data_IF_459796473096
#
_entry.id   IF_459796473096
#
_cell.length_a   1.000
_cell.length_b   1.000
_cell.length_c   1.000
_cell.angle_alpha   90.00
_cell.angle_beta   90.00
_cell.angle_gamma   90.00
#
_symmetry.space_group_name_H-M   'P 1'
#
loop_
_entity.id
_entity.type
_entity.pdbx_description
1 polymer ?
#
# COMPACT_ATOMS: atom_id res chain seq x y z
N UNK A 1 -19.89 -3.45 32.61
CA UNK A 1 -20.63 -2.18 31.35
C UNK A 1 -19.19 -1.68 30.63
N UNK A 2 -19.00 -1.88 29.28
CA UNK A 2 -18.04 -1.05 29.06
C UNK A 2 -18.37 0.03 27.78
N UNK A 3 -18.63 1.53 28.39
CA UNK A 3 -18.78 2.34 28.11
C UNK A 3 -17.80 3.23 26.96
N UNK A 4 -18.13 2.43 26.02
CA UNK A 4 -17.64 2.96 24.83
C UNK A 4 -18.52 4.25 23.34
N UNK A 5 -18.93 5.26 24.80
CA UNK A 5 -19.43 5.67 23.71
C UNK A 5 -18.70 6.71 22.41
N UNK A 6 -18.10 6.21 21.42
CA UNK A 6 -18.20 6.74 20.03
C UNK A 6 -16.75 5.31 19.59
N UNK A 7 -16.31 4.73 20.51
CA UNK A 7 -15.31 3.62 20.08
C UNK A 7 -15.80 2.66 18.51
N UNK A 8 -16.70 2.31 18.53
CA UNK A 8 -16.92 1.15 17.60
C UNK A 8 -17.09 1.38 16.27
N UNK A 9 -17.84 2.19 15.37
CA UNK A 9 -17.95 3.12 14.30
C UNK A 9 -16.50 3.26 14.00
N UNK A 10 -15.66 4.26 14.38
CA UNK A 10 -14.44 4.52 13.82
C UNK A 10 -13.51 3.65 13.98
N UNK A 11 -13.22 2.74 15.04
CA UNK A 11 -12.21 1.72 15.11
C UNK A 11 -12.73 0.60 14.24
N UNK A 12 -13.79 0.55 13.95
CA UNK A 12 -14.40 -0.32 12.55
C UNK A 12 -13.63 0.13 11.05
N UNK A 13 -14.05 1.45 10.97
CA UNK A 13 -13.90 2.45 9.90
C UNK A 13 -12.28 2.34 9.75
N UNK A 14 -11.09 2.59 10.57
CA UNK A 14 -10.21 2.40 10.62
C UNK A 14 -9.45 1.25 10.48
N UNK A 15 -9.58 -0.16 11.09
CA UNK A 15 -9.53 -1.29 10.69
C UNK A 15 -9.84 -1.96 8.89
N UNK A 16 -11.04 -1.18 8.85
CA UNK A 16 -11.18 -1.73 7.47
C UNK A 16 -10.24 -0.68 6.29
N UNK A 17 -10.27 -0.11 6.72
CA UNK A 17 -9.31 1.22 6.01
C UNK A 17 -7.87 1.15 5.41
N UNK A 18 -7.39 0.37 6.90
CA UNK A 18 -5.79 -0.38 6.64
C UNK A 18 -5.84 -1.33 6.24
N UNK A 19 -6.77 -2.35 6.56
CA UNK A 19 -6.78 -3.31 5.90
C UNK A 19 -6.45 -3.59 4.48
N UNK A 20 -7.71 -2.81 3.81
CA UNK A 20 -7.87 -2.41 2.02
C UNK A 20 -6.36 -1.70 1.55
N UNK A 21 -6.19 -0.82 2.30
CA UNK A 21 -4.99 -0.47 1.90
C UNK A 21 -3.79 -1.02 1.89
N UNK A 22 -3.23 -1.51 3.01
CA UNK A 22 -2.66 -2.74 3.17
C UNK A 22 -2.35 -4.04 2.51
N UNK A 23 -3.46 -4.38 1.84
CA UNK A 23 -3.78 -5.24 0.75
C UNK A 23 -3.75 -4.93 -0.92
N UNK A 24 -3.97 -3.59 -0.99
CA UNK A 24 -3.05 -3.24 -2.19
C UNK A 24 -3.89 -2.10 -2.89
N UNK A 25 -5.31 -2.15 -2.27
CA UNK A 25 -6.40 -1.27 -2.69
C UNK A 25 -6.12 0.27 -2.80
N UNK A 26 -6.21 0.88 -4.01
CA UNK A 26 -5.94 2.14 -3.90
C UNK A 26 -7.20 2.94 -3.54
N UNK A 27 -6.10 3.90 -2.59
CA UNK A 27 -7.14 5.58 -1.90
C UNK A 27 -8.13 5.78 -2.63
N UNK A 28 -8.68 5.92 -3.67
CA UNK A 28 -9.87 6.71 -3.96
C UNK A 28 -10.83 5.30 -4.18
N UNK A 29 -10.56 3.77 -4.07
CA UNK A 29 -11.66 3.16 -4.14
C UNK A 29 -11.71 2.88 -2.40
N UNK A 30 -10.92 3.06 -1.45
CA UNK A 30 -11.27 3.08 0.06
C UNK A 30 -11.79 3.85 0.57
N UNK A 31 -11.61 5.07 -0.19
CA UNK A 31 -12.56 6.52 0.15
C UNK A 31 -14.05 5.91 -0.35
N UNK A 32 -14.39 5.49 -1.32
CA UNK A 32 -15.38 5.40 -1.67
C UNK A 32 -16.18 4.36 -1.40
N UNK A 33 -15.48 3.51 -0.81
CA UNK A 33 -16.18 2.20 -0.14
C UNK A 33 -16.76 2.82 1.63
N UNK A 34 -15.82 3.86 2.00
CA UNK A 34 -15.83 4.20 3.35
C UNK A 34 -17.11 5.35 3.42
N UNK A 35 -17.61 5.73 1.99
CA UNK A 35 -18.15 6.82 1.76
C UNK A 35 -17.92 7.94 2.02
N UNK A 36 -16.30 8.13 2.03
CA UNK A 36 -15.65 9.85 2.36
C UNK A 36 -16.15 10.41 0.78
N UNK A 37 -16.63 11.60 0.98
CA UNK A 37 -16.96 12.51 0.07
C UNK A 37 -15.83 13.31 -0.44
N UNK A 38 -14.57 13.48 1.12
CA UNK A 38 -13.81 14.70 0.44
C UNK A 38 -12.77 13.04 0.55
N UNK A 39 -11.16 13.32 -0.76
CA UNK A 39 -10.14 12.78 -1.06
C UNK A 39 -9.31 12.39 0.53
N UNK A 40 -8.62 14.34 1.09
CA UNK A 40 -9.02 14.19 2.20
C UNK A 40 -8.75 14.05 3.62
N UNK A 41 -10.04 12.98 3.41
CA UNK A 41 -10.32 12.37 4.75
C UNK A 41 -9.72 10.71 4.54
N UNK A 42 -9.18 10.08 3.40
CA UNK A 42 -9.08 9.20 3.11
C UNK A 42 -7.35 8.91 2.96
N UNK A 43 -6.51 10.49 3.49
CA UNK A 43 -5.48 10.58 2.98
C UNK A 43 -4.71 9.90 4.12
N UNK A 44 -5.30 10.08 5.35
CA UNK A 44 -4.77 9.75 6.51
C UNK A 44 -4.14 8.04 6.48
N UNK A 45 -4.64 7.21 5.35
CA UNK A 45 -3.94 6.02 5.06
C UNK A 45 -3.21 5.54 4.28
N UNK A 46 -2.53 7.12 3.58
CA UNK A 46 -1.73 6.54 2.73
C UNK A 46 -0.55 6.16 2.86
N UNK A 47 0.24 6.36 3.93
CA UNK A 47 1.44 5.94 4.35
C UNK A 47 1.12 4.23 4.79
N UNK A 48 0.25 3.73 4.76
CA UNK A 48 -0.37 2.29 4.76
C UNK A 48 -0.17 1.96 2.89
N UNK A 49 -0.20 2.45 2.12
CA UNK A 49 0.20 1.93 0.53
C UNK A 49 1.08 1.69 0.42
N UNK A 50 2.17 2.49 1.20
CA UNK A 50 3.82 2.35 0.71
C UNK A 50 3.93 1.07 1.33
N UNK A 51 3.65 0.43 2.11
CA UNK A 51 4.06 -0.95 2.62
C UNK A 51 3.67 -2.15 1.31
N UNK A 52 2.51 -1.94 0.67
CA UNK A 52 1.93 -3.12 -0.25
C UNK A 52 2.75 -3.13 -1.32
N UNK A 53 3.10 -2.01 -1.67
CA UNK A 53 4.09 -1.36 -2.73
C UNK A 53 5.83 -1.98 -2.69
N UNK A 54 6.34 -1.90 -1.79
CA UNK A 54 7.52 -2.20 -1.66
C UNK A 54 7.46 -3.77 -1.28
N UNK A 55 6.48 -4.46 -1.00
CA UNK A 55 6.37 -6.06 -0.45
C UNK A 55 6.00 -6.34 -2.17
N UNK A 56 5.04 -5.90 -2.96
CA UNK A 56 5.03 -6.34 -4.35
C UNK A 56 6.75 -5.87 -5.22
N UNK A 57 6.69 -5.16 -5.01
CA UNK A 57 8.26 -5.02 -5.42
C UNK A 57 9.39 -5.75 -5.18
N UNK A 58 9.17 -6.80 -3.58
CA UNK A 58 10.06 -7.31 -3.26
C UNK A 58 9.59 -8.71 -3.95
N UNK A 59 8.39 -9.03 -4.18
CA UNK A 59 7.63 -10.67 -4.61
C UNK A 59 8.35 -10.31 -6.05
N UNK A 60 8.39 -9.45 -6.66
CA UNK A 60 8.52 -9.50 -7.81
C UNK A 60 10.15 -8.85 -7.97
N UNK A 61 10.89 -9.50 -7.84
CA UNK A 61 12.60 -8.62 -8.20
C UNK A 61 12.30 -8.71 -9.46
N UNK A 62 11.97 -7.10 -10.19
CA UNK A 62 12.42 -7.15 -11.89
C UNK A 62 13.71 -7.72 -12.15
N UNK A 63 13.19 -8.45 -12.17
CA UNK A 63 14.88 -9.38 -13.57
C UNK A 63 14.70 -8.18 -14.51
N UNK A 64 15.23 -6.71 -14.71
CA UNK A 64 15.59 -5.98 -16.17
C UNK A 64 16.71 -7.42 -16.81
N UNK A 65 16.44 -7.89 -17.33
CA UNK A 65 17.20 -8.52 -18.62
C UNK A 65 18.07 -7.68 -19.48
N UNK A 66 19.22 -6.93 -18.49
CA UNK A 66 19.70 -6.07 -19.40
C UNK A 66 20.71 -5.10 -18.96
N UNK A 67 20.49 -5.00 -17.41
CA UNK A 67 21.68 -3.96 -16.85
C UNK A 67 23.00 -4.30 -16.26
N UNK A 68 23.30 -5.66 -16.46
CA UNK A 68 24.61 -6.33 -16.70
C UNK A 68 25.90 -5.45 -17.68
N UNK A 69 25.35 -4.40 -18.08
CA UNK A 69 26.22 -3.79 -18.84
C UNK A 69 28.23 -4.00 -18.24
N UNK A 70 28.43 -5.07 -17.43
CA UNK A 70 29.79 -5.00 -17.27
C UNK A 70 30.23 -6.33 -17.14
N UNK A 71 30.23 -7.32 -18.71
CA UNK A 71 30.46 -8.04 -19.10
C UNK A 71 31.34 -8.14 -20.51
N UNK A 72 31.63 -6.72 -21.20
CA UNK A 72 32.45 -6.83 -22.36
C UNK A 72 33.73 -6.98 -21.84
N UNK A 73 34.65 -6.85 -20.97
CA UNK A 73 36.19 -7.10 -20.49
C UNK A 73 36.47 -8.23 -19.94
N UNK A 74 35.67 -9.29 -20.62
CA UNK A 74 36.82 -10.86 -20.28
C UNK A 74 36.46 -11.39 -21.92
N UNK A 75 37.40 -12.03 -22.83
CA UNK A 75 37.64 -12.99 -23.94
C UNK A 75 38.63 -12.64 -24.95
N UNK A 76 39.22 -11.48 -24.77
CA UNK A 76 40.22 -10.96 -25.58
C UNK A 76 41.66 -11.18 -25.01
N UNK A 77 42.07 -12.40 -24.35
CA UNK A 77 43.39 -13.14 -23.92
C UNK A 77 43.68 -14.43 -24.64
#
# INVERSE_FOLDING_TARGET
>A
MAGLSGVRIHDLRHSFASHLVSSGVSLPIVGKLLGHTQPQTTARYAHLADNPLREAANRFPVVLPGTARDRIRNERD
#
